data_IF_350371254879
#
_entry.id   IF_350371254879
#
_cell.length_a   1.000
_cell.length_b   1.000
_cell.length_c   1.000
_cell.angle_alpha   90.00
_cell.angle_beta   90.00
_cell.angle_gamma   90.00
#
_symmetry.space_group_name_H-M   'P 1'
#
loop_
_entity.id
_entity.type
_entity.pdbx_description
1 polymer ?
#
# COMPACT_ATOMS: atom_id res chain seq x y z
N UNK A 1 -17.26 9.03 -11.89
CA UNK A 1 -17.42 8.18 -10.87
C UNK A 1 -16.85 6.57 -10.41
N UNK A 2 -16.42 6.14 -11.20
CA UNK A 2 -16.37 4.73 -11.08
C UNK A 2 -14.78 4.43 -11.36
N UNK A 3 -14.04 5.43 -11.71
CA UNK A 3 -12.59 5.85 -11.87
C UNK A 3 -12.40 6.00 -9.93
N UNK A 4 -12.79 6.78 -9.35
CA UNK A 4 -12.35 7.28 -7.93
C UNK A 4 -12.55 6.32 -7.31
N UNK A 5 -13.85 5.01 -7.51
CA UNK A 5 -14.21 4.58 -6.96
C UNK A 5 -13.45 3.07 -7.01
N UNK A 6 -12.85 2.79 -7.97
CA UNK A 6 -12.00 1.68 -8.29
C UNK A 6 -10.48 2.16 -8.32
N UNK A 7 -10.24 3.85 -8.06
CA UNK A 7 -8.64 3.83 -6.93
C UNK A 7 -8.86 3.42 -5.52
N UNK A 8 -10.40 3.85 -4.83
CA UNK A 8 -10.25 4.05 -3.86
C UNK A 8 -10.07 2.47 -3.53
N UNK A 9 -11.05 1.05 -4.02
CA UNK A 9 -11.36 0.14 -3.78
C UNK A 9 -9.75 -0.40 -3.77
N UNK A 10 -8.75 -0.33 -5.40
CA UNK A 10 -7.48 -1.07 -5.19
C UNK A 10 -6.36 -0.40 -4.16
N UNK A 11 -6.89 0.89 -3.99
CA UNK A 11 -5.69 1.43 -3.31
C UNK A 11 -5.68 0.57 -1.29
N UNK A 12 -7.31 0.62 -1.27
CA UNK A 12 -7.45 0.00 0.29
C UNK A 12 -6.73 -1.28 0.27
N UNK A 13 -6.91 -1.90 -0.53
CA UNK A 13 -6.66 -3.33 -1.05
C UNK A 13 -5.24 -3.87 -0.89
N UNK A 14 -4.73 -2.93 -1.54
CA UNK A 14 -3.03 -2.38 -1.62
C UNK A 14 -2.44 -2.83 -0.24
N UNK A 15 -3.12 -1.33 0.38
CA UNK A 15 -2.97 -1.06 1.79
C UNK A 15 -3.05 -2.44 2.70
N UNK A 16 -4.29 -2.92 2.85
CA UNK A 16 -4.72 -3.78 3.36
C UNK A 16 -3.96 -4.90 3.35
N UNK A 17 -2.89 -5.32 2.53
CA UNK A 17 -2.51 -7.06 1.57
C UNK A 17 -0.85 -6.25 2.42
N UNK A 18 -0.46 -5.06 1.82
CA UNK A 18 0.95 -4.60 2.35
C UNK A 18 0.82 -4.75 4.60
N UNK A 19 -0.15 -4.07 4.76
CA UNK A 19 -0.27 -4.18 6.06
C UNK A 19 -0.45 -5.88 6.78
N UNK A 20 -1.31 -6.36 6.03
CA UNK A 20 -1.36 -7.96 6.38
C UNK A 20 -0.07 -8.70 6.86
N UNK A 21 0.95 -8.78 5.40
CA UNK A 21 1.82 -9.12 5.57
C UNK A 21 3.17 -8.56 6.35
N UNK A 22 2.74 -7.38 6.45
CA UNK A 22 3.72 -6.24 7.63
C UNK A 22 3.77 -7.26 8.71
N UNK A 23 2.05 -7.35 9.29
CA UNK A 23 2.11 -7.55 10.42
C UNK A 23 2.19 -9.10 10.60
N UNK A 24 1.78 -9.62 9.43
CA UNK A 24 2.17 -11.22 9.37
C UNK A 24 3.64 -11.66 10.01
N UNK A 25 4.61 -11.06 9.02
CA UNK A 25 6.37 -10.99 9.33
C UNK A 25 6.91 -10.54 10.67
N UNK A 26 6.12 -9.21 11.25
CA UNK A 26 6.36 -8.92 12.63
C UNK A 26 6.18 -9.92 12.94
N UNK A 27 4.67 -10.32 13.80
CA UNK A 27 4.58 -11.71 14.11
C UNK A 27 5.29 -13.19 14.40
N UNK A 28 5.58 -13.08 13.41
CA UNK A 28 6.66 -14.30 13.11
C UNK A 28 7.79 -14.55 13.04
N UNK A 29 8.78 -13.40 12.85
CA UNK A 29 9.77 -13.27 13.29
C UNK A 29 9.76 -12.62 15.20
N UNK A 30 9.21 -12.33 16.08
CA UNK A 30 8.97 -11.94 16.96
C UNK A 30 10.12 -10.53 16.95
N UNK A 31 9.61 -9.84 16.36
CA UNK A 31 10.47 -8.81 16.05
C UNK A 31 9.70 -7.34 16.60
N UNK A 32 10.79 -6.79 17.26
CA UNK A 32 10.59 -5.67 18.40
C UNK A 32 10.19 -4.85 17.08
N UNK A 33 9.24 -3.73 17.22
CA UNK A 33 8.71 -2.74 16.67
C UNK A 33 9.22 -1.61 16.85
N UNK A 34 10.48 -1.55 15.71
CA UNK A 34 11.47 -0.42 16.23
C UNK A 34 11.34 1.06 15.16
N UNK A 35 11.79 2.11 15.22
CA UNK A 35 11.70 3.37 14.63
C UNK A 35 12.23 3.00 12.90
N UNK A 36 13.27 2.17 13.04
CA UNK A 36 13.53 2.21 11.07
C UNK A 36 12.67 1.17 10.43
N UNK A 37 12.09 0.29 10.95
CA UNK A 37 11.14 -0.94 10.54
C UNK A 37 9.91 -0.39 10.22
N UNK A 38 9.48 1.08 11.21
CA UNK A 38 7.93 1.70 11.13
C UNK A 38 8.52 2.67 9.85
N UNK A 39 9.37 3.45 9.34
CA UNK A 39 9.66 4.34 8.37
C UNK A 39 9.77 3.29 6.98
N UNK A 40 10.09 1.85 7.28
CA UNK A 40 10.60 0.89 6.11
C UNK A 40 9.36 1.00 5.59
N UNK A 41 7.93 0.70 6.35
CA UNK A 41 6.71 -0.13 6.28
C UNK A 41 6.17 1.41 5.40
N UNK A 42 6.06 2.69 6.27
CA UNK A 42 5.71 3.53 5.44
C UNK A 42 5.99 3.94 4.21
N UNK A 43 7.94 3.74 3.70
CA UNK A 43 8.33 3.73 2.06
C UNK A 43 7.45 3.16 1.51
N UNK A 44 7.53 1.84 1.75
CA UNK A 44 7.08 0.70 1.02
C UNK A 44 5.32 0.80 0.71
N UNK A 45 4.79 1.39 1.40
CA UNK A 45 3.24 1.74 1.38
C UNK A 45 2.84 2.70 0.44
N UNK A 46 4.28 4.17 0.84
CA UNK A 46 3.73 4.85 -0.10
C UNK A 46 4.22 4.67 -1.47
N UNK A 47 5.30 3.69 -1.60
CA UNK A 47 5.35 3.75 -3.09
C UNK A 47 4.60 2.73 -3.53
N UNK A 48 3.88 1.56 -2.91
CA UNK A 48 2.67 1.00 -3.76
C UNK A 48 1.29 1.64 -3.98
N UNK A 49 0.93 2.91 -2.96
CA UNK A 49 0.37 3.24 -3.29
C UNK A 49 0.42 4.50 -4.80
N UNK A 50 1.59 5.38 -4.50
CA UNK A 50 1.57 5.79 -5.62
C UNK A 50 1.80 5.27 -7.34
N UNK A 51 2.50 3.95 -7.27
CA UNK A 51 2.06 3.32 -8.44
C UNK A 51 0.91 3.13 -8.78
N UNK A 52 -0.16 2.44 -7.84
CA UNK A 52 -1.10 2.27 -7.56
C UNK A 52 -2.38 2.98 -8.31
N UNK A 53 -1.73 4.30 -7.98
CA UNK A 53 -2.60 5.86 -8.29
C UNK A 53 -2.26 5.92 -9.13
N UNK A 54 -1.28 6.06 -9.62
CA UNK A 54 -0.46 6.26 -11.65
C UNK A 54 -1.04 5.62 -12.53
N UNK A 55 -1.15 4.31 -12.00
CA UNK A 55 -1.67 3.11 -13.03
C UNK A 55 -2.52 2.91 -13.48
N UNK A 56 -3.65 3.38 -12.27
CA UNK A 56 -5.58 3.70 -12.17
C UNK A 56 -5.94 5.17 -13.57
N UNK A 57 -4.62 6.46 -13.04
CA UNK A 57 -4.61 7.54 -13.87
C UNK A 57 -4.68 7.12 -15.58
N UNK A 58 -3.48 6.70 -15.21
CA UNK A 58 -2.89 5.95 -16.98
C UNK A 58 -3.91 5.26 -17.60
N UNK A 59 -4.58 3.98 -16.98
CA UNK A 59 -5.44 3.35 -17.40
C UNK A 59 -7.09 3.74 -17.87
N UNK A 60 -7.11 4.81 -17.38
CA UNK A 60 -8.42 5.49 -17.58
C UNK A 60 -8.31 6.90 -18.25
N UNK A 61 -6.86 6.72 -18.94
CA UNK A 61 -6.64 8.08 -19.91
C UNK A 61 -6.36 9.29 -19.13
N UNK A 62 -6.35 9.23 -18.27
CA UNK A 62 -6.43 11.16 -17.25
C UNK A 62 -5.04 11.53 -17.50
N UNK A 63 -3.86 10.47 -17.61
CA UNK A 63 -2.65 11.07 -17.70
C UNK A 63 -2.02 9.97 -18.89
#
# INVERSE_FOLDING_TARGET
>A
MQVLTELIIRGVLVIAINDGIILYVLKKRSTPITIPLILGIILVTSVAFVINTWYCLKKNGII
#
